data_IF_407254512468
#
_entry.id   IF_407254512468
#
_cell.length_a   1.000
_cell.length_b   1.000
_cell.length_c   1.000
_cell.angle_alpha   90.00
_cell.angle_beta   90.00
_cell.angle_gamma   90.00
#
_symmetry.space_group_name_H-M   'P 1'
#
loop_
_entity.id
_entity.type
_entity.pdbx_description
1 polymer ?
#
# COMPACT_ATOMS: atom_id res chain seq x y z
N UNK A 1 -29.05 14.87 -9.09
CA UNK A 1 -28.00 14.84 -10.43
C UNK A 1 -26.77 15.10 -9.46
N UNK A 2 -25.72 14.59 -9.27
CA UNK A 2 -24.40 14.52 -9.10
C UNK A 2 -23.70 15.06 -9.77
N UNK A 3 -23.48 16.17 -9.99
CA UNK A 3 -22.51 16.94 -11.06
C UNK A 3 -21.28 16.04 -11.19
N UNK A 4 -21.07 16.01 -12.61
CA UNK A 4 -20.00 15.27 -13.02
C UNK A 4 -18.25 15.92 -12.38
N UNK A 5 -18.73 17.27 -12.42
CA UNK A 5 -17.37 18.01 -11.45
C UNK A 5 -17.44 17.77 -9.65
N UNK A 6 -17.82 17.26 -9.31
CA UNK A 6 -18.05 16.92 -7.97
C UNK A 6 -17.59 15.47 -7.98
N UNK A 7 -17.94 14.55 -8.62
CA UNK A 7 -17.03 13.17 -8.75
C UNK A 7 -15.17 13.59 -9.30
N UNK A 8 -15.58 14.26 -9.85
CA UNK A 8 -13.82 14.13 -10.39
C UNK A 8 -12.84 14.67 -9.53
N UNK A 9 -13.97 16.11 -8.29
CA UNK A 9 -13.52 16.58 -7.52
C UNK A 9 -13.08 15.49 -6.45
N UNK A 10 -14.05 14.78 -6.03
CA UNK A 10 -13.77 13.77 -5.06
C UNK A 10 -12.84 12.60 -5.27
N UNK A 11 -12.77 12.04 -6.82
CA UNK A 11 -11.77 11.05 -6.87
C UNK A 11 -10.35 11.90 -7.22
N UNK A 12 -10.04 12.96 -7.91
CA UNK A 12 -8.74 13.90 -7.55
C UNK A 12 -8.16 13.92 -6.24
N UNK A 13 -8.74 14.23 -5.10
CA UNK A 13 -8.88 14.69 -3.61
C UNK A 13 -8.46 13.30 -3.64
N UNK A 14 -9.39 11.83 -3.50
CA UNK A 14 -8.31 10.73 -2.88
C UNK A 14 -7.43 10.28 -3.82
N UNK A 15 -6.81 10.29 -4.86
CA UNK A 15 -5.82 10.18 -5.57
C UNK A 15 -4.32 10.82 -5.12
N UNK A 16 -4.85 12.38 -4.49
CA UNK A 16 -3.99 13.58 -4.53
C UNK A 16 -3.16 13.16 -2.67
N UNK A 17 -4.88 12.74 -1.63
CA UNK A 17 -4.19 12.06 -0.24
C UNK A 17 -3.76 11.07 -0.24
N UNK A 18 -3.20 10.35 -0.92
CA UNK A 18 -2.58 9.43 -1.03
C UNK A 18 -1.08 9.71 -0.90
N UNK A 19 -0.93 10.30 -2.06
CA UNK A 19 0.40 11.53 -1.91
C UNK A 19 1.11 12.12 -0.54
N UNK A 20 0.23 12.85 -0.14
CA UNK A 20 -0.07 13.30 1.12
C UNK A 20 0.58 12.48 2.28
N UNK A 21 -0.70 10.98 2.27
CA UNK A 21 0.05 10.16 3.12
C UNK A 21 1.15 9.54 3.01
N UNK A 22 1.71 9.25 1.59
CA UNK A 22 3.33 8.99 1.45
C UNK A 22 4.10 9.80 2.12
N UNK A 23 4.34 11.05 1.85
CA UNK A 23 5.26 11.69 2.13
C UNK A 23 5.27 11.76 3.67
N UNK A 24 3.94 11.73 4.43
CA UNK A 24 4.24 11.60 5.95
C UNK A 24 4.85 10.14 6.54
N UNK A 25 4.45 9.40 5.84
CA UNK A 25 5.22 7.57 6.04
C UNK A 25 6.48 7.74 5.15
N UNK A 26 6.74 8.53 4.49
CA UNK A 26 8.21 8.35 4.04
C UNK A 26 8.90 9.83 5.14
N UNK A 27 8.63 10.78 5.57
CA UNK A 27 9.21 11.40 6.74
C UNK A 27 9.53 10.65 8.08
N UNK A 28 8.46 9.70 8.64
CA UNK A 28 8.69 9.18 9.57
C UNK A 28 9.08 7.29 9.77
N UNK A 29 9.69 7.59 8.03
CA UNK A 29 10.63 6.16 8.19
C UNK A 29 11.80 5.68 9.15
N UNK A 30 12.32 7.12 9.26
CA UNK A 30 14.08 6.54 9.66
C UNK A 30 13.45 7.32 11.09
N UNK A 31 12.41 7.78 12.06
CA UNK A 31 12.17 7.66 13.29
C UNK A 31 11.61 5.97 13.77
N UNK A 32 10.72 5.44 13.08
CA UNK A 32 10.17 4.27 12.91
C UNK A 32 11.08 3.27 12.90
N UNK A 33 12.29 3.62 11.95
CA UNK A 33 13.54 2.10 11.86
C UNK A 33 14.01 2.55 13.30
N UNK A 34 14.55 3.18 13.91
CA UNK A 34 15.25 3.65 14.93
C UNK A 34 14.55 3.41 16.11
N UNK A 35 12.83 3.11 16.23
CA UNK A 35 12.07 3.28 17.51
C UNK A 35 11.68 1.73 17.32
N UNK A 36 11.61 1.66 16.62
CA UNK A 36 10.52 -0.02 16.40
C UNK A 36 11.24 -1.02 16.27
N UNK A 37 12.70 -0.84 15.22
CA UNK A 37 13.53 -1.18 14.48
C UNK A 37 12.72 -1.89 13.41
N UNK A 38 14.12 -2.30 12.58
CA UNK A 38 13.88 -2.47 11.20
C UNK A 38 12.81 -3.57 11.12
N UNK A 39 12.90 -4.70 11.41
CA UNK A 39 11.80 -5.89 11.44
C UNK A 39 10.15 -5.39 12.07
N UNK A 40 10.08 -5.00 13.52
CA UNK A 40 8.98 -4.59 14.16
C UNK A 40 8.23 -3.33 13.56
N UNK A 41 9.20 -2.61 12.57
CA UNK A 41 8.47 -1.13 11.60
C UNK A 41 7.87 -2.25 10.62
N UNK A 42 8.22 -3.15 10.54
CA UNK A 42 7.60 -3.82 9.03
C UNK A 42 6.25 -4.42 9.87
N UNK A 43 5.89 -4.80 10.55
CA UNK A 43 4.74 -5.59 11.37
C UNK A 43 4.22 -5.02 11.60
N UNK A 44 4.20 -3.14 12.57
CA UNK A 44 3.37 -2.34 12.59
C UNK A 44 2.72 -1.73 10.95
N UNK A 45 3.74 -1.47 10.08
CA UNK A 45 3.05 -1.42 8.85
C UNK A 45 1.75 -2.35 8.59
N UNK A 46 1.90 -3.40 8.57
CA UNK A 46 0.98 -4.43 8.33
C UNK A 46 -0.51 -4.11 8.94
N UNK A 47 -0.66 -3.59 10.23
CA UNK A 47 -1.72 -3.15 10.79
C UNK A 47 -2.38 -2.16 9.97
N UNK A 48 -1.38 -1.03 9.53
CA UNK A 48 -2.01 0.25 8.77
C UNK A 48 -2.70 -0.65 7.51
N UNK A 49 -1.95 -1.59 6.64
CA UNK A 49 -2.45 -2.38 5.56
C UNK A 49 -4.08 -2.69 5.83
N UNK A 50 -4.35 -3.62 7.13
CA UNK A 50 -5.23 -4.45 7.47
C UNK A 50 -6.57 -2.99 7.75
N UNK A 51 -6.12 -2.10 8.75
CA UNK A 51 -7.28 -0.89 8.53
C UNK A 51 -7.39 -0.75 7.57
N UNK A 52 -6.86 -0.11 6.42
CA UNK A 52 -6.96 0.56 5.45
C UNK A 52 -7.98 -0.61 4.10
N UNK A 53 -7.18 -2.01 4.48
CA UNK A 53 -8.56 -2.70 3.39
C UNK A 53 -9.72 -3.07 4.19
N UNK A 54 -9.93 -2.81 5.59
CA UNK A 54 -10.94 -3.14 5.99
C UNK A 54 -12.15 -1.54 5.70
N UNK A 55 -11.57 -0.26 5.90
CA UNK A 55 -12.22 0.76 5.90
C UNK A 55 -12.24 0.81 4.41
N UNK A 56 -11.78 0.65 3.51
CA UNK A 56 -11.89 0.65 1.72
C UNK A 56 -13.01 -0.81 1.55
N UNK A 57 -13.21 -1.70 2.14
CA UNK A 57 -14.16 -3.05 2.04
C UNK A 57 -15.31 -2.28 1.97
N UNK A 58 -15.80 -1.99 3.47
CA UNK A 58 -16.54 -1.69 4.40
C UNK A 58 -17.25 -0.35 3.36
N UNK A 59 -16.50 0.52 2.84
CA UNK A 59 -16.97 1.99 2.30
C UNK A 59 -17.93 1.08 0.92
N UNK A 60 -18.17 0.20 0.41
CA UNK A 60 -19.49 -0.45 -0.45
C UNK A 60 -20.39 -0.35 0.48
N UNK A 61 -20.26 -1.28 1.69
CA UNK A 61 -21.87 -1.59 2.14
C UNK A 61 -22.44 -0.16 2.61
N UNK A 62 -21.58 0.81 3.24
CA UNK A 62 -21.94 2.27 3.71
C UNK A 62 -22.13 3.59 2.37
N UNK A 63 -21.92 2.85 1.11
CA UNK A 63 -22.24 4.00 0.30
C UNK A 63 -21.27 5.42 1.12
N UNK A 64 -20.26 5.58 1.51
CA UNK A 64 -19.95 7.16 2.07
C UNK A 64 -18.55 7.19 1.41
N UNK A 65 -18.53 8.32 0.63
CA UNK A 65 -17.13 8.88 -0.09
C UNK A 65 -16.09 8.91 0.84
N UNK A 66 -15.92 9.35 1.99
CA UNK A 66 -15.34 9.23 2.99
C UNK A 66 -14.54 8.38 3.35
N UNK A 67 -15.16 7.50 3.48
CA UNK A 67 -13.94 6.14 3.91
C UNK A 67 -13.55 5.63 3.36
N UNK A 68 -13.42 5.96 1.51
CA UNK A 68 -12.53 6.11 0.76
C UNK A 68 -11.20 6.76 0.95
N UNK A 69 -11.52 7.72 1.31
CA UNK A 69 -10.39 9.17 1.45
C UNK A 69 -9.28 8.81 2.41
N UNK A 70 -10.16 8.35 3.71
CA UNK A 70 -9.72 7.79 5.16
C UNK A 70 -8.65 6.96 4.37
N UNK A 71 -9.33 5.41 3.87
CA UNK A 71 -8.42 4.63 3.81
C UNK A 71 -7.25 4.97 2.61
N UNK A 72 -7.36 5.95 1.53
CA UNK A 72 -6.62 6.05 0.45
C UNK A 72 -5.41 6.72 1.64
N UNK A 73 -5.51 7.74 2.91
CA UNK A 73 -4.64 7.99 3.66
C UNK A 73 -3.79 7.53 4.24
N UNK A 74 -4.46 6.33 5.15
CA UNK A 74 -3.58 5.26 5.58
C UNK A 74 -3.08 4.53 4.78
N UNK A 75 -3.52 4.23 3.88
CA UNK A 75 -2.97 3.14 2.98
C UNK A 75 -1.25 4.17 2.37
N UNK A 76 -1.53 5.16 1.90
CA UNK A 76 -0.33 6.33 1.48
C UNK A 76 0.50 6.69 2.42
N UNK A 77 0.20 6.23 3.88
CA UNK A 77 1.20 6.42 4.96
C UNK A 77 1.93 4.97 5.21
N UNK A 78 1.38 3.98 5.04
CA UNK A 78 1.13 2.64 4.82
C UNK A 78 2.67 2.32 3.54
N UNK A 79 2.32 2.64 2.34
CA UNK A 79 3.33 2.66 1.28
C UNK A 79 4.22 3.41 1.41
N UNK A 80 4.48 4.70 1.94
CA UNK A 80 5.78 5.56 2.69
C UNK A 80 6.25 5.28 3.64
N UNK A 81 5.90 4.45 4.32
CA UNK A 81 6.67 3.49 5.41
C UNK A 81 7.33 2.68 5.07
N UNK A 82 6.74 1.63 4.27
CA UNK A 82 7.18 0.39 3.01
C UNK A 82 8.24 0.60 2.63
N UNK A 83 8.04 1.56 1.73
CA UNK A 83 9.18 2.00 0.14
C UNK A 83 10.26 2.26 0.65
N UNK A 84 10.54 2.94 2.60
CA UNK A 84 12.01 3.19 3.01
C UNK A 84 12.40 2.04 4.03
N UNK A 85 11.77 1.69 4.50
CA UNK A 85 12.07 0.44 5.64
C UNK A 85 12.17 -0.76 4.64
N UNK A 86 11.38 -1.45 3.62
CA UNK A 86 12.04 -2.35 2.46
C UNK A 86 12.79 -2.96 2.29
N UNK A 87 13.88 -1.45 1.71
CA UNK A 87 14.95 -1.53 0.53
C UNK A 87 16.08 -1.18 2.21
N UNK A 88 16.03 -0.64 3.00
CA UNK A 88 16.81 -0.59 4.35
C UNK A 88 17.00 -1.64 4.90
N UNK A 89 15.78 -2.27 5.01
CA UNK A 89 16.20 -3.83 6.03
C UNK A 89 17.03 -4.65 4.82
N UNK A 90 16.32 -5.08 3.87
CA UNK A 90 17.50 -5.79 2.25
C UNK A 90 18.37 -5.26 2.34
N UNK A 91 18.94 -3.73 2.31
CA UNK A 91 20.41 -4.02 2.39
C UNK A 91 21.60 -3.80 3.38
N UNK A 92 20.49 -4.41 4.72
CA UNK A 92 21.49 -4.70 6.20
C UNK A 92 21.88 -5.98 6.16
N UNK A 93 20.73 -7.05 5.98
CA UNK A 93 20.91 -8.24 5.42
C UNK A 93 22.08 -9.09 4.51
N UNK A 94 21.81 -8.26 3.74
CA UNK A 94 22.76 -8.27 2.45
C UNK A 94 24.06 -8.03 2.42
N UNK A 95 25.06 -8.91 1.78
CA UNK A 95 26.40 -9.31 1.58
C UNK A 95 27.01 -7.52 1.19
N UNK A 96 28.01 -7.27 1.56
CA UNK A 96 28.40 -5.95 1.43
C UNK A 96 28.78 -5.64 -0.10
N UNK A 97 28.97 -6.69 -0.67
CA UNK A 97 29.26 -7.02 -2.44
C UNK A 97 27.55 -7.08 -3.15
N UNK A 98 26.85 -7.75 -2.67
CA UNK A 98 25.40 -7.86 -3.61
C UNK A 98 24.34 -6.88 -3.01
N UNK A 99 24.86 -5.68 -2.21
CA UNK A 99 23.64 -4.44 -1.67
C UNK A 99 23.22 -3.86 -2.99
N UNK A 100 24.06 -3.81 -4.30
CA UNK A 100 23.73 -2.75 -4.91
C UNK A 100 22.65 -3.74 -5.62
N UNK A 101 22.53 -5.02 -6.16
CA UNK A 101 21.88 -6.18 -7.06
C UNK A 101 21.01 -6.28 -5.96
N UNK A 102 20.80 -6.60 -4.93
CA UNK A 102 19.46 -6.17 -3.87
C UNK A 102 18.32 -4.88 -4.18
N UNK A 103 19.13 -4.20 -4.00
CA UNK A 103 18.18 -3.04 -4.57
C UNK A 103 17.61 -2.93 -5.82
N UNK A 104 18.59 -2.64 -6.98
CA UNK A 104 17.81 -3.31 -8.11
C UNK A 104 16.61 -4.42 -8.21
N UNK A 105 16.69 -5.76 -7.79
CA UNK A 105 15.69 -6.34 -7.52
C UNK A 105 14.64 -5.79 -6.84
N UNK A 106 14.69 -5.62 -5.82
CA UNK A 106 13.56 -4.57 -5.18
C UNK A 106 12.70 -3.65 -5.65
N UNK A 107 13.88 -2.92 -6.90
CA UNK A 107 12.77 -1.82 -7.40
C UNK A 107 12.12 -2.81 -8.98
N UNK A 108 12.76 -3.73 -9.35
CA UNK A 108 12.13 -4.99 -10.21
C UNK A 108 11.08 -5.61 -10.01
N UNK A 109 10.65 -6.07 -8.56
CA UNK A 109 9.51 -6.40 -7.82
C UNK A 109 8.89 -5.36 -8.01
N UNK A 110 9.04 -4.26 -7.05
CA UNK A 110 7.78 -3.12 -7.42
C UNK A 110 7.07 -2.76 -8.62
N UNK A 111 8.06 -2.34 -9.66
CA UNK A 111 7.13 -2.43 -10.95
C UNK A 111 6.63 -3.73 -11.78
N UNK A 112 6.94 -4.84 -11.72
CA UNK A 112 6.43 -6.37 -11.78
C UNK A 112 4.73 -6.10 -11.25
N UNK A 113 4.84 -6.03 -9.92
CA UNK A 113 3.69 -5.59 -8.60
C UNK A 113 2.73 -4.83 -9.49
N UNK A 114 3.49 -3.65 -10.10
CA UNK A 114 2.68 -2.42 -10.68
C UNK A 114 1.96 -3.25 -12.08
N UNK A 115 2.59 -3.68 -12.65
CA UNK A 115 2.37 -4.04 -13.81
C UNK A 115 1.04 -5.31 -13.75
N UNK A 116 1.35 -6.05 -12.90
CA UNK A 116 0.19 -7.47 -12.13
C UNK A 116 -1.11 -6.52 -11.73
N UNK A 117 -0.86 -5.34 -10.86
CA UNK A 117 -1.96 -4.68 -10.25
C UNK A 117 -2.94 -3.76 -11.61
N UNK A 118 -2.31 -3.66 -12.97
CA UNK A 118 -2.82 -2.97 -13.93
C UNK A 118 -3.53 -3.83 -14.55
N UNK A 119 -2.92 -5.31 -15.01
CA UNK A 119 -3.47 -6.24 -15.73
C UNK A 119 -4.97 -7.04 -14.54
N UNK A 120 -4.47 -6.96 -13.57
CA UNK A 120 -5.63 -7.17 -12.71
C UNK A 120 -7.04 -6.08 -12.88
N UNK A 121 -6.28 -5.06 -13.00
CA UNK A 121 -7.43 -4.05 -12.92
C UNK A 121 -8.31 -3.83 -14.52
N UNK A 122 -7.71 -4.79 -15.33
CA UNK A 122 -8.38 -4.75 -16.92
C UNK A 122 -10.25 -5.02 -16.52
N UNK A 123 -10.93 -4.36 -17.07
CA UNK A 123 -12.99 -4.35 -17.43
C UNK A 123 -12.90 -5.63 -17.44
N UNK A 124 -11.88 -6.82 -18.48
CA UNK A 124 -12.10 -7.92 -18.76
C UNK A 124 -12.05 -9.28 -17.81
N UNK A 125 -11.53 -8.55 -16.60
CA UNK A 125 -10.61 -9.81 -15.11
C UNK A 125 -11.30 -9.89 -13.93
N UNK A 126 -10.98 -8.69 -13.57
CA UNK A 126 -11.20 -8.13 -11.78
C UNK A 126 -12.31 -6.67 -12.22
N UNK A 127 -12.15 -5.97 -13.28
CA UNK A 127 -12.94 -4.05 -13.33
C UNK A 127 -14.12 -4.15 -13.03
N UNK A 128 -14.91 -5.17 -13.07
CA UNK A 128 -16.55 -4.86 -12.81
C UNK A 128 -16.79 -4.24 -11.96
N UNK A 129 -18.20 -3.72 -11.69
CA UNK A 129 -18.77 -2.64 -10.95
C UNK A 129 -19.15 -3.96 -9.65
N UNK A 130 -19.48 -4.93 -9.67
CA UNK A 130 -19.75 -5.36 -8.68
C UNK A 130 -18.61 -6.36 -7.76
N UNK A 131 -16.92 -6.51 -8.69
CA UNK A 131 -15.94 -7.24 -8.12
C UNK A 131 -14.35 -6.33 -7.57
N UNK A 132 -15.06 -4.95 -7.87
CA UNK A 132 -14.12 -4.15 -7.16
C UNK A 132 -13.47 -4.07 -5.65
N UNK A 133 -14.06 -4.68 -5.21
CA UNK A 133 -13.84 -5.00 -3.17
C UNK A 133 -12.56 -6.07 -2.98
N UNK A 134 -13.34 -7.31 -4.57
CA UNK A 134 -12.63 -8.17 -4.36
C UNK A 134 -11.30 -7.82 -4.66
N UNK A 135 -10.46 -6.60 -5.84
CA UNK A 135 -9.37 -6.32 -6.23
C UNK A 135 -8.73 -5.97 -5.12
N UNK A 136 -9.77 -5.16 -4.18
CA UNK A 136 -9.09 -4.74 -2.88
C UNK A 136 -8.66 -5.52 -1.89
N UNK A 137 -9.52 -6.97 -2.00
CA UNK A 137 -9.25 -7.89 -0.64
C UNK A 137 -7.67 -8.75 -1.03
N UNK A 138 -7.94 -9.00 -2.69
CA UNK A 138 -6.42 -9.15 -2.76
C UNK A 138 -4.98 -8.86 -2.63
N UNK A 139 -5.37 -7.65 -2.13
CA UNK A 139 -4.25 -7.06 -1.19
C UNK A 139 -3.78 -7.57 -0.02
N UNK A 140 -4.68 -7.96 0.60
CA UNK A 140 -4.41 -9.30 1.98
C UNK A 140 -4.14 -10.68 1.43
N UNK A 141 -3.75 -10.58 0.45
CA UNK A 141 -3.08 -12.07 0.22
C UNK A 141 -1.52 -11.92 0.19
N UNK A 142 -0.98 -10.82 -0.32
CA UNK A 142 0.71 -10.68 -0.36
C UNK A 142 0.89 -10.22 0.99
N UNK A 143 -0.27 -9.67 1.85
CA UNK A 143 0.06 -8.90 3.29
C UNK A 143 0.63 -10.01 4.34
N UNK A 144 -0.77 -11.14 4.31
CA UNK A 144 -0.28 -12.33 4.62
C UNK A 144 0.44 -13.33 4.24
N UNK A 145 1.23 -13.26 2.91
CA UNK A 145 1.96 -14.34 2.70
C UNK A 145 3.54 -13.34 3.43
N UNK A 146 3.23 -12.18 3.46
CA UNK A 146 4.43 -10.99 4.47
C UNK A 146 4.23 -11.74 5.83
N UNK A 147 3.36 -12.01 6.58
CA UNK A 147 3.39 -12.16 7.63
C UNK A 147 3.65 -13.64 8.12
N UNK A 148 3.53 -14.73 6.90
CA UNK A 148 3.61 -16.34 7.09
C UNK A 148 5.29 -16.23 6.79
N UNK A 149 5.80 -15.23 6.26
CA UNK A 149 7.26 -15.40 5.62
C UNK A 149 8.70 -14.75 6.56
N UNK A 150 7.87 -13.80 6.98
CA UNK A 150 8.71 -13.24 7.92
C UNK A 150 8.90 -14.22 9.17
N UNK A 151 10.14 -14.73 9.71
CA UNK A 151 10.49 -15.42 10.91
C UNK A 151 10.59 -14.83 11.76
N UNK A 152 9.90 -15.17 12.91
CA UNK A 152 9.73 -14.48 14.52
C UNK A 152 10.93 -14.33 14.43
#
# INVERSE_FOLDING_TARGET
DISQETVTAVWAMAVAIYCVGGMIGGALVGFVANTLGRKGGLLWNNIFVFVAAILQGVSKSVSSYELIVVGRFIIGINCGLNAGLAPMYLTEISPVNLRGAVGSTYQLVLTISILISQILGLSSVMGTIHFWPVLLAVTIIPALFMVVVLPI
#
